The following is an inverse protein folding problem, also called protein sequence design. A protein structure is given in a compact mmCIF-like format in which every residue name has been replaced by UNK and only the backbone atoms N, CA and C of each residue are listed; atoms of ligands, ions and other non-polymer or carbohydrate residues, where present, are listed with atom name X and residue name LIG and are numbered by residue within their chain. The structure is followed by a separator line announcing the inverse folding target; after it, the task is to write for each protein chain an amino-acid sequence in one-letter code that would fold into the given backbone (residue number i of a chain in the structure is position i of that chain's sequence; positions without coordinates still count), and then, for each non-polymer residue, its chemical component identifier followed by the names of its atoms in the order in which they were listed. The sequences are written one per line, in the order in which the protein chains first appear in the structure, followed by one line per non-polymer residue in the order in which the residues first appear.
data_IF_511134774989
#
_entry.id   IF_511134774989
#
_cell.length_a   1.000
_cell.length_b   1.000
_cell.length_c   1.000
_cell.angle_alpha   90.00
_cell.angle_beta   90.00
_cell.angle_gamma   90.00
#
_symmetry.space_group_name_H-M   'P 1'
#
loop_
_entity.id
_entity.type
_entity.pdbx_description
1 polymer ?
#
# COMPACT_ATOMS: atom_id res chain seq x y z
N UNK A 1 -9.85 -25.74 -0.77
CA UNK A 1 -10.33 -24.45 -0.79
C UNK A 1 -9.71 -23.80 0.73
N UNK A 2 -9.18 -23.01 0.77
CA UNK A 2 -8.44 -22.27 1.61
C UNK A 2 -9.22 -21.30 2.24
N UNK A 3 -9.70 -21.65 3.52
CA UNK A 3 -10.65 -20.89 4.20
C UNK A 3 -10.17 -19.53 4.53
N UNK A 4 -11.14 -18.36 3.77
CA UNK A 4 -11.06 -17.36 3.69
C UNK A 4 -11.41 -16.51 5.35
N UNK A 5 -10.25 -16.12 5.24
CA UNK A 5 -9.85 -15.45 6.73
C UNK A 5 -10.78 -14.36 6.76
N UNK A 6 -11.79 -13.98 7.78
CA UNK A 6 -12.67 -13.26 8.28
C UNK A 6 -11.56 -11.78 8.65
N UNK A 7 -12.81 -10.53 8.86
CA UNK A 7 -12.08 -9.45 8.90
C UNK A 7 -12.09 -9.45 10.76
N UNK A 8 -12.95 -10.33 10.98
CA UNK A 8 -12.48 -10.56 12.87
C UNK A 8 -11.14 -11.44 13.08
N UNK A 9 -10.84 -12.20 12.39
CA UNK A 9 -9.99 -13.35 12.77
C UNK A 9 -8.26 -12.55 11.88
N UNK A 10 -8.90 -11.44 11.43
CA UNK A 10 -7.71 -10.75 10.51
C UNK A 10 -6.92 -9.41 11.55
N UNK A 11 -7.88 -8.82 11.90
CA UNK A 11 -7.75 -7.74 12.94
C UNK A 11 -7.01 -7.90 14.48
N UNK A 12 -6.69 -9.07 14.94
CA UNK A 12 -6.04 -9.85 16.19
C UNK A 12 -4.68 -9.70 15.63
N UNK A 13 -4.57 -10.36 14.36
CA UNK A 13 -3.40 -10.98 14.18
C UNK A 13 -1.90 -9.60 14.05
N UNK A 14 -2.43 -8.36 13.89
CA UNK A 14 -1.74 -7.64 13.29
C UNK A 14 -0.77 -6.88 14.40
N UNK A 15 -0.10 -6.74 13.94
CA UNK A 15 1.18 -5.85 15.28
C UNK A 15 1.47 -4.86 14.35
N UNK A 16 2.56 -4.04 15.37
CA UNK A 16 3.42 -3.00 14.52
C UNK A 16 4.99 -3.50 14.14
N UNK A 17 4.97 -2.26 12.77
CA UNK A 17 5.51 -2.67 12.26
C UNK A 17 5.01 -3.37 10.76
N UNK A 18 3.85 -4.20 10.71
CA UNK A 18 2.96 -5.12 9.78
C UNK A 18 2.56 -3.68 8.86
N UNK A 19 2.02 -4.24 7.48
CA UNK A 19 1.14 -3.18 7.07
C UNK A 19 -0.26 -4.00 6.57
N UNK A 20 -1.27 -2.80 6.64
CA UNK A 20 -2.37 -3.38 6.58
C UNK A 20 -2.90 -2.93 5.23
N UNK A 21 -4.07 -3.26 4.27
CA UNK A 21 -4.81 -2.40 3.13
C UNK A 21 -6.42 -1.88 3.95
N UNK A 22 -6.44 -0.42 3.60
CA UNK A 22 -7.20 0.34 3.92
C UNK A 22 -7.58 0.53 2.77
N UNK A 23 -9.53 0.38 2.54
CA UNK A 23 -10.10 0.83 2.03
C UNK A 23 -10.74 2.09 2.11
N UNK A 24 -10.70 3.38 1.16
CA UNK A 24 -11.15 4.29 1.56
C UNK A 24 -12.67 5.09 0.38
N UNK A 25 -13.06 6.48 0.51
CA UNK A 25 -13.37 6.44 -0.98
C UNK A 25 -13.52 5.92 -2.32
N UNK A 26 -14.38 5.59 -3.17
CA UNK A 26 -14.25 5.16 -5.01
C UNK A 26 -13.69 4.37 -4.39
N UNK A 27 -14.00 2.97 -3.51
CA UNK A 27 -12.94 1.68 -3.31
C UNK A 27 -11.79 2.07 -3.29
N UNK A 28 -10.88 2.37 -3.14
CA UNK A 28 -9.46 3.08 -3.44
C UNK A 28 -8.87 2.26 -2.25
N UNK A 29 -8.13 1.38 -2.57
CA UNK A 29 -7.32 0.42 -1.44
C UNK A 29 -5.46 0.41 -1.74
N UNK A 30 -5.36 1.34 0.13
CA UNK A 30 -4.19 1.62 0.38
C UNK A 30 -3.39 0.68 1.34
N UNK A 31 -1.84 0.57 1.30
CA UNK A 31 -1.08 0.29 2.25
C UNK A 31 -0.76 1.00 3.08
N UNK A 32 -1.07 0.67 4.68
CA UNK A 32 -0.63 1.39 5.22
C UNK A 32 0.32 1.05 6.44
N UNK A 33 1.26 1.82 6.24
CA UNK A 33 2.13 0.86 7.83
C UNK A 33 1.54 0.62 9.26
N UNK A 34 1.58 0.05 9.54
CA UNK A 34 1.57 -0.07 11.07
C UNK A 34 2.24 0.39 12.41
N UNK A 35 2.02 1.77 13.10
CA UNK A 35 3.38 2.25 14.14
C UNK A 35 2.92 1.86 15.56
N UNK A 36 1.70 1.70 16.17
CA UNK A 36 1.17 1.20 17.32
C UNK A 36 -0.10 0.22 17.23
N UNK A 37 -0.12 -1.00 18.07
CA UNK A 37 -1.36 -1.68 18.48
C UNK A 37 -1.63 -1.33 19.92
N UNK A 38 -2.36 -0.97 19.90
CA UNK A 38 -3.14 -1.55 21.26
C UNK A 38 -4.62 -2.13 21.59
N UNK A 39 -5.01 -2.36 23.10
CA UNK A 39 -6.18 -3.14 23.04
C UNK A 39 -7.63 -2.97 22.55
N UNK A 40 -7.42 -1.58 21.90
CA UNK A 40 -8.49 -1.61 21.24
C UNK A 40 -8.26 -0.89 20.01
N UNK A 41 -7.27 -0.39 19.54
CA UNK A 41 -6.92 0.28 18.41
C UNK A 41 -5.44 0.08 17.43
N UNK A 42 -5.85 0.27 16.62
CA UNK A 42 -4.37 0.00 15.39
C UNK A 42 -4.42 1.68 14.55
N UNK A 43 -3.41 1.67 14.93
CA UNK A 43 -2.57 3.07 14.49
C UNK A 43 -1.48 3.17 13.35
N UNK A 44 -1.92 3.76 12.22
CA UNK A 44 -0.76 3.56 11.49
C UNK A 44 0.32 4.66 11.11
N UNK A 45 1.26 4.66 10.37
CA UNK A 45 1.90 5.82 10.17
C UNK A 45 1.45 7.57 10.11
N UNK A 46 0.48 7.69 9.67
CA UNK A 46 -0.24 9.21 9.26
C UNK A 46 -1.02 9.92 10.79
N UNK A 47 -0.96 9.24 12.03
CA UNK A 47 -1.67 8.76 12.89
C UNK A 47 -3.36 8.37 13.01
N UNK A 48 -3.49 8.20 11.58
CA UNK A 48 -4.60 7.82 11.44
C UNK A 48 -5.14 6.52 12.38
N UNK A 49 -6.59 6.36 13.37
CA UNK A 49 -6.61 5.56 14.36
C UNK A 49 -7.78 4.69 13.88
N UNK A 50 -8.20 2.92 13.77
CA UNK A 50 -8.61 2.14 13.53
C UNK A 50 -9.35 1.22 14.64
N UNK A 51 -10.53 0.92 14.68
CA UNK A 51 -10.80 -0.19 15.82
C UNK A 51 -10.28 -0.81 15.60
N UNK A 52 -9.65 -2.41 16.54
CA UNK A 52 -9.45 -3.78 16.16
C UNK A 52 -10.51 -4.41 16.43
N UNK A 53 -11.70 -3.76 16.57
CA UNK A 53 -13.03 -4.58 17.06
C UNK A 53 -13.48 -4.95 15.16
N UNK A 54 -13.42 -4.13 14.25
CA UNK A 54 -14.46 -3.41 13.28
C UNK A 54 -13.54 -3.26 12.15
N UNK A 55 -12.37 -2.53 12.48
CA UNK A 55 -11.15 -1.90 11.67
C UNK A 55 -11.58 -1.03 10.67
N UNK A 56 -12.51 0.19 11.37
CA UNK A 56 -13.14 1.17 10.95
C UNK A 56 -12.72 2.43 11.72
N UNK A 57 -12.39 3.07 11.01
CA UNK A 57 -11.29 4.00 11.06
C UNK A 57 -12.11 5.73 12.58
N UNK A 58 -11.58 5.94 13.64
CA UNK A 58 -11.73 6.60 14.90
C UNK A 58 -11.99 8.44 14.13
N UNK A 59 -12.49 9.23 14.15
CA UNK A 59 -12.27 10.43 14.11
C UNK A 59 -12.23 10.71 13.26
N UNK A 60 -12.44 9.92 11.70
CA UNK A 60 -12.42 10.34 10.04
C UNK A 60 -13.15 11.44 9.46
N UNK A 61 -13.40 11.97 8.60
CA UNK A 61 -14.57 12.64 7.88
C UNK A 61 -15.53 11.79 7.37
N UNK A 62 -17.03 12.14 7.40
CA UNK A 62 -18.34 11.24 7.76
C UNK A 62 -18.45 10.57 6.12
N UNK A 63 -17.75 11.68 5.24
CA UNK A 63 -17.75 11.15 3.83
C UNK A 63 -16.76 10.72 3.04
N UNK A 64 -15.89 10.15 3.48
CA UNK A 64 -15.23 9.14 3.07
C UNK A 64 -14.58 8.46 4.19
N UNK A 65 -15.09 7.19 5.08
CA UNK A 65 -14.36 6.81 6.05
C UNK A 65 -13.34 5.66 5.45
N UNK A 66 -12.61 5.49 6.33
CA UNK A 66 -11.72 4.09 5.74
C UNK A 66 -12.13 3.48 6.73
N UNK A 67 -11.72 2.15 6.06
CA UNK A 67 -11.79 1.03 7.13
C UNK A 67 -10.54 -0.17 6.38
N UNK A 68 -9.77 -0.66 7.47
CA UNK A 68 -9.13 -2.00 7.14
C UNK A 68 -9.99 -3.08 6.75
N UNK A 69 -8.93 -3.46 5.94
CA UNK A 69 -9.87 -4.53 4.94
C UNK A 69 -8.87 -6.05 4.88
N UNK A 70 -9.19 -7.26 5.06
CA UNK A 70 -8.42 -8.55 4.60
C UNK A 70 -7.61 -8.64 3.40
N UNK A 71 -6.22 -8.95 4.15
CA UNK A 71 -5.58 -8.90 2.70
C UNK A 71 -5.83 -9.94 1.42
N UNK A 72 -6.52 -10.33 1.05
CA UNK A 72 -6.93 -11.51 -0.25
C UNK A 72 -6.45 -10.71 -1.09
N UNK A 73 -6.32 -12.26 -2.06
CA UNK A 73 -5.26 -11.98 -3.85
C UNK A 73 -6.36 -10.72 -4.50
N UNK A 74 -7.52 -10.72 -4.35
CA UNK A 74 -7.99 -9.68 -5.05
C UNK A 74 -7.66 -8.20 -4.59
N UNK A 75 -7.96 -8.06 -2.62
CA UNK A 75 -7.52 -6.80 -2.68
C UNK A 75 -6.27 -6.39 -2.64
N UNK A 76 -5.05 -7.46 -2.83
CA UNK A 76 -4.19 -6.80 -2.80
C UNK A 76 -3.55 -6.52 -4.27
N UNK A 77 -4.44 -6.98 -5.39
CA UNK A 77 -3.70 -7.14 -6.61
C UNK A 77 -4.84 -5.54 -7.11
N UNK A 78 -6.31 -5.33 -6.55
CA UNK A 78 -6.67 -4.02 -6.65
C UNK A 78 -5.70 -2.84 -5.87
N UNK A 79 -5.32 -2.83 -4.88
CA UNK A 79 -4.54 -1.92 -4.34
C UNK A 79 -2.91 -2.01 -5.18
N UNK A 80 -2.88 -2.87 -6.00
CA UNK A 80 -1.09 -2.70 -6.54
C UNK A 80 -1.66 -1.91 -7.88
N UNK A 81 -2.76 -2.26 -8.82
CA UNK A 81 -2.96 -1.83 -9.75
C UNK A 81 -3.59 -0.12 -9.22
N UNK A 82 -4.32 0.11 -8.49
CA UNK A 82 -4.69 1.48 -8.14
C UNK A 82 -3.28 2.21 -7.92
N UNK A 83 -1.91 1.54 -7.23
CA UNK A 83 -1.05 2.05 -6.63
C UNK A 83 0.09 2.25 -8.45
N UNK A 84 0.02 1.51 -8.96
CA UNK A 84 0.48 1.63 -10.72
C UNK A 84 0.04 2.85 -11.28
N UNK A 85 -1.53 2.55 -11.02
CA UNK A 85 -1.79 3.60 -12.10
C UNK A 85 -2.02 4.71 -11.75
N UNK A 86 -1.44 4.98 -10.45
CA UNK A 86 -1.10 6.76 -10.21
C UNK A 86 0.20 7.16 -9.98
N UNK A 87 1.22 6.24 -10.03
CA UNK A 87 2.47 6.19 -10.75
C UNK A 87 2.39 6.38 -11.88
N UNK A 88 2.08 5.79 -12.71
CA UNK A 88 1.57 5.93 -14.01
C UNK A 88 1.09 7.02 -14.70
N UNK A 89 0.18 7.53 -13.93
CA UNK A 89 -0.51 8.90 -14.34
C UNK A 89 0.16 9.96 -14.41
N UNK A 90 1.04 9.80 -12.67
CA UNK A 90 2.48 10.91 -12.55
C UNK A 90 3.40 10.73 -13.81
N UNK A 91 4.12 9.53 -13.88
CA UNK A 91 5.59 9.84 -14.72
C UNK A 91 5.18 9.46 -16.52
N UNK A 92 3.84 8.76 -16.99
CA UNK A 92 3.83 8.34 -18.65
C UNK A 92 1.99 8.37 -18.33
N UNK A 93 2.07 9.20 -18.58
CA UNK A 93 0.01 9.79 -18.94
C UNK A 93 -0.33 8.76 -19.97
N UNK A 94 0.12 8.50 -21.21
CA UNK A 94 -1.00 7.76 -22.11
C UNK A 94 -0.38 6.28 -22.17
N UNK A 95 0.71 5.53 -21.80
CA UNK A 95 1.18 4.35 -22.50
C UNK A 95 0.90 3.48 -21.23
N UNK A 96 0.74 3.59 -20.25
CA UNK A 96 0.41 2.76 -19.12
C UNK A 96 -0.56 2.30 -19.14
N UNK A 97 -1.67 2.94 -19.35
CA UNK A 97 -3.45 2.75 -18.93
C UNK A 97 -3.16 1.57 -20.35
N UNK A 98 -2.77 1.21 -21.30
CA UNK A 98 -2.84 -0.01 -22.17
C UNK A 98 -2.26 -1.15 -21.94
N UNK A 99 -1.48 -1.04 -20.37
CA UNK A 99 -0.97 -2.52 -20.55
C UNK A 99 -1.62 -3.16 -19.54
N UNK A 100 -1.86 -4.71 -19.61
CA UNK A 100 -2.45 -5.38 -18.54
C UNK A 100 -1.52 -5.28 -17.07
N UNK A 101 -2.33 -5.83 -16.28
CA UNK A 101 -2.27 -5.62 -14.70
C UNK A 101 -0.62 -6.45 -14.62
N UNK A 102 -0.38 -7.58 -15.24
CA UNK A 102 0.99 -8.35 -15.39
C UNK A 102 1.56 -7.74 -15.71
N UNK A 103 1.80 -6.85 -16.87
CA UNK A 103 3.34 -6.08 -17.57
C UNK A 103 3.22 -4.55 -16.91
N UNK A 104 2.05 -3.88 -15.94
CA UNK A 104 2.09 -3.22 -15.15
C UNK A 104 2.94 -3.42 -14.05
N UNK A 105 2.80 -4.72 -13.35
CA UNK A 105 3.65 -5.02 -12.27
C UNK A 105 4.74 -5.49 -12.75
N UNK A 106 5.34 -6.00 -13.85
CA UNK A 106 6.73 -6.42 -14.38
C UNK A 106 7.53 -4.96 -14.44
N UNK A 107 6.89 -4.27 -14.94
CA UNK A 107 7.07 -2.66 -15.63
C UNK A 107 7.59 -2.07 -14.04
N UNK A 108 7.25 -2.11 -13.03
CA UNK A 108 6.96 -1.39 -11.70
C UNK A 108 7.88 -2.40 -10.74
N UNK A 109 8.80 -3.50 -10.94
CA UNK A 109 9.56 -4.37 -10.44
C UNK A 109 10.81 -4.21 -11.38
N UNK A 110 10.63 -3.84 -12.25
CA UNK A 110 12.05 -3.71 -13.37
C UNK A 110 12.25 -1.75 -12.64
N UNK A 111 11.63 -0.96 -12.86
CA UNK A 111 11.77 -0.02 -12.15
C UNK A 111 12.62 0.78 -10.43
N UNK A 112 11.86 -0.75 -9.74
CA UNK A 112 12.22 -0.51 -8.51
C UNK A 112 13.30 -1.17 -8.44
N UNK A 113 13.96 -2.41 -8.92
CA UNK A 113 14.97 -3.12 -9.11
C UNK A 113 16.18 -1.99 -9.71
N UNK A 114 16.11 -1.36 -10.70
CA UNK A 114 17.02 -0.58 -11.08
C UNK A 114 17.25 0.72 -10.39
N UNK A 115 16.39 1.54 -9.38
CA UNK A 115 16.41 2.44 -8.60
C UNK A 115 17.45 1.93 -7.34
N UNK A 116 17.15 0.35 -6.78
CA UNK A 116 17.65 0.57 -5.89
C UNK A 116 19.04 -0.28 -6.56
N UNK A 117 19.30 -0.12 -7.31
CA UNK A 117 21.23 -0.43 -7.96
C UNK A 117 21.58 0.43 -8.31
N UNK A 118 21.06 1.78 -8.69
CA UNK A 118 21.32 3.17 -8.77
C UNK A 118 21.49 3.57 -7.61
N UNK A 119 21.24 3.50 -6.32
CA UNK A 119 21.15 3.84 -4.69
C UNK A 119 22.25 3.09 -3.97
N UNK A 120 22.51 2.04 -4.50
CA UNK A 120 23.60 1.48 -4.26
C UNK A 120 24.89 1.52 -4.89
N UNK A 121 25.29 1.45 -5.64
CA UNK A 121 26.32 2.69 -6.78
C UNK A 121 26.42 3.54 -6.35
N UNK A 122 26.20 4.81 -5.67
CA UNK A 122 26.80 6.05 -5.42
C UNK A 122 27.77 6.30 -7.05
N UNK A 123 26.88 7.74 -7.08
CA UNK A 123 27.44 8.38 -9.09
C UNK A 123 29.66 8.10 -8.37
N UNK A 124 29.98 7.94 -9.76
CA UNK A 124 31.87 8.08 -8.94
C UNK A 124 31.55 9.39 -9.09
N UNK A 125 32.45 9.62 -7.91
CA UNK A 125 33.17 11.05 -7.64
C UNK A 125 33.88 11.51 -8.47
N UNK A 126 33.05 12.82 -9.22
CA UNK A 126 33.58 13.86 -10.02
C UNK A 126 34.17 13.84 -9.52
N UNK A 127 35.84 13.37 -9.95
CA UNK A 127 37.27 13.90 -9.87
C UNK A 127 37.17 15.05 -10.61
N UNK A 128 36.65 16.54 -9.60
CA UNK A 128 37.52 17.59 -10.88
C UNK A 128 38.72 17.60 -10.59
N UNK A 129 39.14 17.54 -12.28
CA UNK A 129 40.64 17.81 -12.24
C UNK A 129 41.44 19.23 -12.17
N UNK A 130 42.45 19.56 -10.91
CA UNK A 130 42.99 20.87 -10.79
C UNK A 130 43.98 20.69 -12.35
#
# INVERSE_FOLDING_TARGET
MSEEQTLSDYLPTVKAGDSVLVRGANNAITQRAVVKVTKTQIVVRDNVRFRLSDGSQIGGIKFSPLMIIVPTADNKQRQIHGRLERWAKSEFRSTFAFLTVEQQLEIYNLVRSHAAKLMADPPPETKLAD
#
